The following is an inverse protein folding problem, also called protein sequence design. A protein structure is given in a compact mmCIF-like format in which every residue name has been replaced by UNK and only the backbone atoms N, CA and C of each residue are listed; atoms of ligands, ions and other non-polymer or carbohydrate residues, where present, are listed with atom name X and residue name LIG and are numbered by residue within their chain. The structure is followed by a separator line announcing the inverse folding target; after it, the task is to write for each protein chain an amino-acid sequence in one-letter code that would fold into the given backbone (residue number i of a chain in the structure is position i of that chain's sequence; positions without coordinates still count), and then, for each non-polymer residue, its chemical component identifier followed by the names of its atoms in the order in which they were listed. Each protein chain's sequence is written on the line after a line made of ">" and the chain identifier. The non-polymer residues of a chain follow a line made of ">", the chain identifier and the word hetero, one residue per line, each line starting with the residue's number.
data_IF_460313140402
#
_entry.id   IF_460313140402
#
_cell.length_a   1.000
_cell.length_b   1.000
_cell.length_c   1.000
_cell.angle_alpha   90.00
_cell.angle_beta   90.00
_cell.angle_gamma   90.00
#
_symmetry.space_group_name_H-M   'P 1'
#
loop_
_entity.id
_entity.type
_entity.pdbx_description
1 polymer ?
#
# COMPACT_ATOMS: atom_id res chain seq x y z
N UNK A 1 36.73 24.60 -34.37
CA UNK A 1 36.91 23.14 -34.19
C UNK A 1 38.31 23.32 -33.24
N UNK A 2 38.67 22.15 -31.83
CA UNK A 2 37.47 21.21 -31.35
C UNK A 2 38.45 20.95 -30.29
N UNK A 3 37.65 21.15 -29.05
CA UNK A 3 38.08 21.01 -27.67
C UNK A 3 38.69 19.56 -27.28
N UNK A 4 39.59 19.26 -26.60
CA UNK A 4 39.79 18.03 -26.11
C UNK A 4 40.46 18.36 -24.98
N UNK A 5 39.66 17.65 -23.95
CA UNK A 5 40.54 17.42 -22.10
C UNK A 5 41.93 17.10 -22.19
N UNK A 6 42.24 16.88 -21.43
CA UNK A 6 42.60 15.58 -20.27
C UNK A 6 43.12 16.33 -18.63
N UNK A 7 43.04 15.55 -17.62
CA UNK A 7 42.73 16.02 -16.22
C UNK A 7 44.00 15.95 -15.90
N UNK A 8 44.24 17.17 -14.76
CA UNK A 8 45.43 16.73 -13.78
C UNK A 8 45.10 15.88 -12.70
N UNK A 9 45.78 14.54 -12.28
CA UNK A 9 45.90 14.24 -11.11
C UNK A 9 46.06 14.64 -9.95
N UNK A 10 45.07 14.98 -8.89
CA UNK A 10 45.41 15.21 -7.95
C UNK A 10 45.19 13.98 -6.79
N UNK A 11 46.07 13.14 -6.51
CA UNK A 11 45.61 12.19 -5.66
C UNK A 11 45.75 12.47 -4.36
N UNK A 12 44.36 12.56 -3.62
CA UNK A 12 44.66 12.90 -2.20
C UNK A 12 44.45 11.49 -1.11
N UNK A 13 45.89 11.50 -0.65
CA UNK A 13 46.02 10.98 0.23
C UNK A 13 45.49 10.94 1.71
N UNK A 14 44.30 10.41 1.73
CA UNK A 14 43.90 10.02 3.60
C UNK A 14 44.64 9.50 4.04
N UNK A 15 45.31 10.05 5.16
CA UNK A 15 46.04 9.49 6.14
C UNK A 15 44.82 9.58 7.29
N UNK A 16 44.47 7.83 7.39
CA UNK A 16 43.75 7.75 8.04
C UNK A 16 44.68 7.27 9.31
N UNK A 17 45.13 8.24 10.68
CA UNK A 17 45.57 7.64 11.79
C UNK A 17 45.15 6.25 12.84
N UNK A 18 46.08 4.95 12.50
CA UNK A 18 45.10 3.99 12.61
C UNK A 18 45.32 4.03 14.44
N UNK A 19 45.04 4.35 15.02
CA UNK A 19 44.22 4.16 16.59
C UNK A 19 42.98 3.63 16.58
N UNK A 20 43.56 2.69 17.76
CA UNK A 20 42.36 2.08 18.62
C UNK A 20 41.95 2.81 19.77
N UNK A 21 40.66 3.27 18.99
CA UNK A 21 39.94 3.77 20.48
C UNK A 21 38.64 3.05 20.66
N UNK A 22 38.72 2.44 21.98
CA UNK A 22 37.52 2.14 22.55
C UNK A 22 36.40 3.08 22.93
N UNK A 23 35.50 2.91 22.00
CA UNK A 23 34.33 3.74 22.24
C UNK A 23 33.12 3.36 22.77
N UNK A 24 33.50 4.24 24.21
CA UNK A 24 32.22 3.96 25.03
C UNK A 24 30.71 3.57 24.36
N UNK A 25 30.32 2.36 24.44
CA UNK A 25 28.58 2.32 24.38
C UNK A 25 27.68 3.40 24.40
N UNK A 26 27.09 4.52 23.98
CA UNK A 26 25.71 5.16 24.24
C UNK A 26 24.99 4.62 24.67
N UNK A 27 24.25 5.44 25.68
CA UNK A 27 23.75 4.97 27.10
C UNK A 27 22.22 5.09 25.88
N UNK A 28 21.60 3.78 26.20
CA UNK A 28 20.56 3.27 25.37
C UNK A 28 19.63 3.86 26.43
N UNK A 29 19.06 5.24 26.28
CA UNK A 29 18.19 6.05 26.74
C UNK A 29 16.73 5.33 26.05
N UNK A 30 16.16 4.59 26.72
CA UNK A 30 14.77 4.13 26.12
C UNK A 30 13.89 4.97 25.84
N UNK A 31 14.18 5.34 24.48
CA UNK A 31 12.87 5.78 23.94
C UNK A 31 11.99 4.74 23.75
N UNK A 32 11.28 4.68 24.82
CA UNK A 32 9.77 3.98 24.51
C UNK A 32 9.32 5.15 22.91
N UNK A 33 9.28 4.37 21.78
CA UNK A 33 8.03 4.95 21.04
C UNK A 33 6.95 4.36 21.48
N UNK A 34 6.31 5.76 21.87
CA UNK A 34 4.66 5.82 22.54
C UNK A 34 4.25 5.43 20.87
N UNK A 35 4.01 4.04 21.20
CA UNK A 35 2.82 4.03 19.83
C UNK A 35 2.24 4.40 19.40
N UNK A 36 1.97 5.65 18.49
CA UNK A 36 1.06 6.77 17.82
C UNK A 36 -0.38 5.31 17.79
N UNK A 37 -1.80 6.04 18.51
CA UNK A 37 -2.89 5.47 18.77
C UNK A 37 -3.00 4.63 16.91
N UNK A 38 -3.42 3.97 16.91
CA UNK A 38 -3.74 3.40 15.56
C UNK A 38 -4.83 4.44 15.04
N UNK A 39 -6.24 5.09 15.83
CA UNK A 39 -6.82 6.18 15.35
C UNK A 39 -6.36 7.33 14.83
N UNK A 40 -5.19 7.67 15.75
CA UNK A 40 -4.33 9.09 14.95
C UNK A 40 -4.01 8.91 13.84
N UNK A 41 -3.04 7.88 13.23
CA UNK A 41 -2.79 7.44 12.22
C UNK A 41 -3.77 6.84 11.21
N UNK A 42 -5.18 6.51 11.63
CA UNK A 42 -5.82 6.92 10.33
C UNK A 42 -6.36 8.10 10.18
N UNK A 43 -6.58 8.76 10.90
CA UNK A 43 -7.00 10.39 11.14
C UNK A 43 -6.38 11.11 9.88
N UNK A 44 -5.00 11.14 10.08
CA UNK A 44 -3.82 11.60 9.58
C UNK A 44 -3.78 11.86 8.10
N UNK A 45 -4.01 9.93 7.49
CA UNK A 45 -3.84 8.98 5.87
C UNK A 45 -5.56 9.74 5.74
N UNK A 46 -6.65 9.85 6.61
CA UNK A 46 -7.60 10.76 5.58
C UNK A 46 -7.87 12.12 5.61
N UNK A 47 -6.91 12.67 6.92
CA UNK A 47 -7.07 14.36 6.51
C UNK A 47 -6.11 14.27 4.84
N UNK A 48 -4.81 13.90 4.78
CA UNK A 48 -4.27 13.68 3.75
C UNK A 48 -4.61 13.42 2.42
N UNK A 49 -5.59 12.24 2.47
CA UNK A 49 -6.00 11.99 1.21
C UNK A 49 -7.27 13.26 1.02
N UNK A 50 -7.82 13.91 1.99
CA UNK A 50 -9.15 14.70 1.99
C UNK A 50 -8.47 15.69 1.21
N UNK A 51 -7.69 16.58 1.56
CA UNK A 51 -6.70 17.70 1.45
C UNK A 51 -6.34 17.11 -0.05
N UNK A 52 -5.78 16.16 -0.56
CA UNK A 52 -5.10 16.15 -1.66
C UNK A 52 -6.00 15.92 -2.84
N UNK A 53 -6.91 15.07 -2.39
CA UNK A 53 -8.03 14.70 -3.72
C UNK A 53 -9.53 14.20 -3.00
N UNK A 54 -10.36 15.14 -2.46
CA UNK A 54 -11.92 15.54 -2.05
C UNK A 54 -12.16 16.34 -2.63
N UNK A 55 -11.48 16.84 -3.62
CA UNK A 55 -12.00 17.49 -4.68
C UNK A 55 -12.95 16.61 -6.12
N UNK A 56 -12.21 15.01 -5.83
CA UNK A 56 -12.86 14.22 -6.99
C UNK A 56 -14.23 13.91 -6.40
N UNK A 57 -15.64 13.89 -7.35
CA UNK A 57 -16.97 13.56 -7.04
C UNK A 57 -16.60 11.86 -7.37
N UNK A 58 -16.27 11.15 -5.61
CA UNK A 58 -16.41 9.78 -5.70
C UNK A 58 -17.68 9.53 -5.75
N UNK A 59 -18.23 8.53 -6.64
CA UNK A 59 -19.59 8.39 -5.94
C UNK A 59 -19.88 7.20 -5.07
N UNK A 60 -19.05 6.73 -4.07
CA UNK A 60 -18.95 6.48 -3.14
C UNK A 60 -17.90 6.41 -2.20
N UNK A 61 -17.85 7.85 -1.66
CA UNK A 61 -16.44 8.11 -0.71
C UNK A 61 -16.02 7.14 0.07
N UNK A 62 -17.05 6.47 1.12
CA UNK A 62 -16.72 5.76 2.33
C UNK A 62 -16.16 4.47 1.68
N UNK A 63 -16.67 3.77 0.80
CA UNK A 63 -16.11 2.53 -0.38
C UNK A 63 -14.36 2.86 -0.32
N UNK A 64 -13.94 4.10 -1.24
CA UNK A 64 -12.75 4.55 -1.43
C UNK A 64 -12.07 4.90 -0.18
N UNK A 65 -12.77 5.53 0.46
CA UNK A 65 -11.64 5.57 2.31
C UNK A 65 -11.39 4.00 2.44
N UNK A 66 -12.39 3.10 2.61
CA UNK A 66 -11.81 1.98 3.01
C UNK A 66 -10.91 0.43 2.33
N UNK A 67 -11.11 1.50 0.86
CA UNK A 67 -10.25 0.61 0.26
C UNK A 67 -8.91 1.23 0.53
N UNK A 68 -8.58 2.78 0.35
CA UNK A 68 -6.88 3.50 0.92
C UNK A 68 -6.46 2.79 2.56
N UNK A 69 -7.59 2.67 3.18
CA UNK A 69 -6.92 2.74 4.58
C UNK A 69 -7.30 1.09 5.55
N UNK A 70 -7.48 0.23 4.67
CA UNK A 70 -7.66 -1.29 5.10
C UNK A 70 -6.98 -2.25 4.26
N UNK A 71 -8.06 -1.98 2.88
CA UNK A 71 -7.82 -3.16 2.02
C UNK A 71 -6.77 -2.88 1.18
N UNK A 72 -6.09 -2.28 0.43
CA UNK A 72 -4.92 -2.04 -0.62
C UNK A 72 -4.26 -2.29 0.74
N UNK A 73 -3.40 -1.54 1.64
CA UNK A 73 -2.49 -1.69 2.30
C UNK A 73 -2.77 -3.00 2.96
N UNK A 74 -3.20 -3.92 3.09
CA UNK A 74 -3.42 -5.27 4.13
C UNK A 74 -2.86 -6.14 2.14
N UNK A 75 -3.45 -5.94 1.17
CA UNK A 75 -3.34 -6.40 -0.02
C UNK A 75 -1.77 -6.70 -0.49
N UNK A 76 -1.58 -5.28 -0.60
CA UNK A 76 0.26 -5.09 -0.27
C UNK A 76 1.19 -5.70 0.18
N UNK A 77 0.40 -5.91 1.60
CA UNK A 77 1.38 -6.25 2.44
C UNK A 77 1.34 -7.87 2.30
N UNK A 78 0.27 -8.39 2.18
CA UNK A 78 0.75 -10.34 1.45
C UNK A 78 0.83 -10.48 0.47
N UNK A 79 1.20 -9.54 -0.73
CA UNK A 79 1.87 -9.44 -1.94
C UNK A 79 3.65 -9.92 -1.81
N UNK A 80 3.86 -11.49 -2.02
CA UNK A 80 4.74 -12.54 -2.05
C UNK A 80 6.06 -11.84 -2.36
N UNK A 81 6.35 -11.00 -3.16
CA UNK A 81 7.56 -10.82 -4.11
C UNK A 81 7.42 -9.44 -3.12
N UNK A 82 6.72 -8.48 -2.81
CA UNK A 82 7.12 -7.48 -1.76
C UNK A 82 7.55 -8.00 -0.27
N UNK A 83 6.89 -9.04 -0.02
CA UNK A 83 7.67 -9.55 1.60
C UNK A 83 8.63 -9.69 1.61
N UNK A 84 9.45 -10.47 0.16
CA UNK A 84 10.42 -11.60 -0.02
C UNK A 84 11.23 -10.09 0.49
N UNK A 85 10.82 -9.32 -0.59
CA UNK A 85 11.52 -8.01 -0.75
C UNK A 85 12.30 -7.29 0.79
N UNK A 86 10.94 -6.80 1.44
CA UNK A 86 11.29 -6.64 2.75
C UNK A 86 12.25 -7.30 3.43
N UNK A 87 11.83 -8.51 3.30
CA UNK A 87 13.10 -10.10 4.45
C UNK A 87 14.32 -9.69 4.29
N UNK A 88 14.82 -9.85 2.44
CA UNK A 88 15.75 -10.13 1.98
C UNK A 88 16.40 -8.61 1.44
N UNK A 89 15.99 -8.06 0.92
CA UNK A 89 16.36 -6.62 0.35
C UNK A 89 16.76 -5.54 0.86
N UNK A 90 17.19 -4.35 0.27
CA UNK A 90 17.53 -2.72 0.81
C UNK A 90 16.38 -2.35 0.39
N UNK A 91 16.63 -1.53 0.69
CA UNK A 91 14.95 -0.38 1.21
C UNK A 91 14.67 0.01 -0.33
N UNK A 92 15.57 0.10 -1.26
CA UNK A 92 15.33 0.90 -2.44
C UNK A 92 14.61 -0.53 -3.16
N UNK A 93 14.68 -1.67 -3.59
CA UNK A 93 14.64 -2.60 -3.78
C UNK A 93 13.14 -2.81 -3.37
N UNK A 94 12.74 -2.86 -1.91
CA UNK A 94 11.38 -3.18 -1.54
C UNK A 94 10.98 -2.23 -1.74
N UNK A 95 10.93 -0.61 -2.15
CA UNK A 95 10.62 -0.10 -2.66
C UNK A 95 10.04 0.22 -4.13
N UNK A 96 10.35 -0.37 -4.97
CA UNK A 96 10.17 -1.49 -6.59
C UNK A 96 9.59 -1.96 -6.42
N UNK A 97 9.56 -3.02 -5.72
CA UNK A 97 8.37 -3.96 -5.18
C UNK A 97 7.34 -3.67 -4.62
N UNK A 98 7.36 -3.08 -3.78
CA UNK A 98 5.98 -2.35 -3.44
C UNK A 98 5.04 -1.33 -4.57
N UNK A 99 5.68 -0.89 -4.96
CA UNK A 99 5.40 -0.08 -6.28
C UNK A 99 4.45 -1.24 -7.63
N UNK A 100 5.03 -1.78 -7.49
CA UNK A 100 4.56 -2.82 -8.45
C UNK A 100 3.62 -3.96 -7.82
N UNK A 101 3.80 -4.44 -6.59
CA UNK A 101 2.96 -4.80 -5.83
C UNK A 101 1.20 -4.13 -5.82
N UNK A 102 1.44 -2.86 -5.19
CA UNK A 102 0.55 -1.90 -5.37
C UNK A 102 -0.09 -1.75 -6.76
N UNK A 103 0.33 -2.03 -8.00
CA UNK A 103 -0.37 -1.92 -9.23
C UNK A 103 -0.88 -3.25 -9.70
N UNK A 104 -0.46 -4.27 -9.20
CA UNK A 104 -0.91 -5.58 -9.28
C UNK A 104 -2.22 -5.52 -8.09
N UNK A 105 -2.21 -5.06 -7.11
CA UNK A 105 -3.27 -5.14 -6.50
C UNK A 105 -4.39 -3.87 -6.73
N UNK A 106 -4.64 -2.90 -7.22
CA UNK A 106 -5.23 -2.00 -8.27
C UNK A 106 -5.77 -2.95 -9.31
N UNK A 107 -4.95 -3.52 -10.37
CA UNK A 107 -5.47 -4.39 -11.25
C UNK A 107 -6.52 -5.52 -10.64
N UNK A 108 -6.05 -6.39 -9.84
CA UNK A 108 -6.58 -7.34 -9.29
C UNK A 108 -7.53 -6.88 -8.76
N UNK A 109 -8.55 -5.87 -7.89
CA UNK A 109 -9.46 -5.16 -7.84
C UNK A 109 -10.50 -4.86 -8.25
N UNK A 110 -10.20 -3.84 -9.76
CA UNK A 110 -10.71 -3.49 -11.23
C UNK A 110 -11.02 -5.39 -11.89
N UNK A 111 -10.10 -6.13 -11.94
CA UNK A 111 -10.58 -7.74 -12.33
C UNK A 111 -11.88 -8.61 -11.84
N UNK A 112 -11.71 -8.77 -10.67
CA UNK A 112 -12.78 -8.96 -9.31
C UNK A 112 -13.99 -8.37 -9.65
N UNK A 113 -14.00 -6.75 -9.67
CA UNK A 113 -15.31 -6.38 -9.81
C UNK A 113 -15.16 -6.43 -11.55
N UNK A 114 -14.86 -6.38 -12.23
CA UNK A 114 -15.47 -6.80 -13.32
C UNK A 114 -15.57 -8.29 -13.90
N UNK A 115 -14.89 -8.95 -13.51
CA UNK A 115 -15.74 -10.40 -13.54
C UNK A 115 -17.15 -10.76 -13.00
N UNK A 116 -17.10 -10.31 -11.64
CA UNK A 116 -18.95 -10.42 -11.42
C UNK A 116 -19.15 -9.18 -12.32
N UNK A 117 -19.26 -8.22 -12.71
CA UNK A 117 -20.54 -7.85 -13.82
C UNK A 117 -20.24 -8.55 -14.96
N UNK A 118 -19.05 -8.95 -15.54
CA UNK A 118 -19.27 -9.85 -16.57
C UNK A 118 -20.11 -11.42 -16.59
N UNK A 119 -20.12 -11.86 -15.61
CA UNK A 119 -20.69 -13.08 -15.07
C UNK A 119 -22.17 -12.98 -15.04
N UNK A 120 -22.72 -11.63 -14.24
CA UNK A 120 -23.86 -11.01 -14.15
C UNK A 120 -24.74 -10.73 -15.65
N UNK A 121 -23.96 -10.07 -16.77
CA UNK A 121 -24.51 -9.51 -18.19
C UNK A 121 -24.57 -11.19 -18.36
N UNK A 122 -23.28 -12.24 -18.93
CA UNK A 122 -23.54 -12.88 -20.11
C UNK A 122 -23.61 -14.58 -19.50
N UNK A 123 -23.52 -14.52 -18.03
CA UNK A 123 -24.24 -15.98 -17.28
C UNK A 123 -25.53 -16.19 -17.19
N UNK A 124 -26.26 -16.19 -17.74
CA UNK A 124 -28.23 -16.55 -16.98
C UNK A 124 -28.06 -17.00 -16.48
N UNK A 125 -27.70 -18.55 -15.80
CA UNK A 125 -27.73 -19.08 -14.54
C UNK A 125 -27.29 -18.65 -13.32
N UNK A 126 -25.96 -17.58 -13.37
CA UNK A 126 -25.28 -16.94 -12.52
C UNK A 126 -26.27 -15.64 -12.12
N UNK A 127 -26.57 -14.78 -12.92
CA UNK A 127 -27.50 -14.23 -12.70
C UNK A 127 -28.53 -14.34 -12.38
N UNK A 128 -29.81 -15.68 -12.88
CA UNK A 128 -30.99 -15.82 -12.01
C UNK A 128 -30.70 -16.30 -10.47
N UNK A 129 -29.21 -17.22 -10.00
CA UNK A 129 -28.98 -17.30 -9.00
C UNK A 129 -29.10 -15.75 -8.07
N UNK A 130 -28.04 -15.49 -8.72
CA UNK A 130 -27.91 -13.85 -8.13
C UNK A 130 -29.02 -13.60 -7.28
N UNK A 131 -29.87 -13.25 -8.27
CA UNK A 131 -31.51 -12.21 -8.57
C UNK A 131 -32.25 -12.80 -7.13
N UNK A 132 -32.57 -14.41 -7.30
CA UNK A 132 -33.05 -15.08 -6.50
C UNK A 132 -32.66 -15.10 -5.10
N UNK A 133 -31.53 -15.24 -5.22
CA UNK A 133 -30.85 -15.27 -3.58
C UNK A 133 -30.48 -13.92 -2.87
N UNK A 134 -30.75 -12.67 -3.74
CA UNK A 134 -30.83 -11.18 -3.24
C UNK A 134 -31.89 -10.71 -2.46
N UNK A 135 -32.68 -11.48 -3.33
CA UNK A 135 -34.19 -11.06 -3.50
C UNK A 135 -34.58 -11.61 -1.87
N UNK A 136 -34.68 -12.79 -1.52
CA UNK A 136 -34.47 -13.54 -0.24
C UNK A 136 -33.88 -13.28 0.91
N UNK A 137 -32.86 -12.73 0.50
CA UNK A 137 -32.16 -12.15 1.86
C UNK A 137 -32.75 -10.78 2.07
N UNK A 138 -33.35 -9.85 1.00
CA UNK A 138 -33.49 -8.50 1.25
C UNK A 138 -35.16 -8.56 1.40
N UNK A 139 -35.99 -9.48 1.39
CA UNK A 139 -37.46 -9.78 1.42
C UNK A 139 -37.86 -10.50 2.67
N UNK A 140 -36.84 -11.41 2.85
CA UNK A 140 -37.61 -11.82 4.44
C UNK A 140 -37.12 -11.19 5.31
N UNK A 141 -36.76 -10.09 5.76
CA UNK A 141 -36.78 -9.06 6.56
C UNK A 141 -37.88 -8.24 6.89
N UNK A 142 -38.51 -8.49 5.91
CA UNK A 142 -39.45 -7.25 5.66
C UNK A 142 -41.13 -7.97 6.19
N UNK A 143 -41.26 -9.55 6.43
CA UNK A 143 -41.99 -10.28 6.97
C UNK A 143 -42.11 -10.83 8.52
N UNK A 144 -41.31 -11.00 9.06
CA UNK A 144 -41.58 -11.71 10.83
C UNK A 144 -41.58 -10.15 11.15
N UNK A 145 -41.96 -9.71 11.43
CA UNK A 145 -42.99 -9.04 12.85
C UNK A 145 -44.44 -8.91 12.86
N UNK A 146 -44.69 -10.56 13.22
CA UNK A 146 -46.18 -10.75 13.50
C UNK A 146 -46.18 -10.96 15.15
#
# INVERSE_FOLDING_TARGET
>A
MESYRVEKQASRRIALPDADAEIEPVPTVGGGHKHEPELDRLSNIIKAFNDQFGNIPWTDADRVRKLITEEIPARVAADTAYQNARKHSDKQNARIEHDKALVRVMTALLQDDTELFKQFSDNESFRRWLTDMVFDLTYSEAGSTG
#
